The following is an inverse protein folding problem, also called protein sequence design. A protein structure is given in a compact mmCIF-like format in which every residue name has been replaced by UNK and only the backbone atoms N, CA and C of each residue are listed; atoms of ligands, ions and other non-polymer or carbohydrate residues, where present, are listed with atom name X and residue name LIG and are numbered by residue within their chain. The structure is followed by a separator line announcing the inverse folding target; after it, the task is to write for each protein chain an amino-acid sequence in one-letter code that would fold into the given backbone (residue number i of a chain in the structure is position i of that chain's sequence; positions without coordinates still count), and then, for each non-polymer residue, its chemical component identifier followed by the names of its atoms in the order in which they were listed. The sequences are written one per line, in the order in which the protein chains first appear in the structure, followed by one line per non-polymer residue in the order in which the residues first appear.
data_IF_771528105278
#
_entry.id   IF_771528105278
#
_cell.length_a   1.000
_cell.length_b   1.000
_cell.length_c   1.000
_cell.angle_alpha   90.00
_cell.angle_beta   90.00
_cell.angle_gamma   90.00
#
_symmetry.space_group_name_H-M   'P 1'
#
loop_
_entity.id
_entity.type
_entity.pdbx_description
1 polymer ?
#
# COMPACT_ATOMS: atom_id res chain seq x y z
N UNK A 1 -21.11 -20.28 4.99
CA UNK A 1 -19.53 -19.76 4.58
C UNK A 1 -19.68 -19.60 3.18
N UNK A 2 -19.84 -18.49 2.39
CA UNK A 2 -18.53 -18.93 1.14
C UNK A 2 -18.23 -17.55 0.76
N UNK A 3 -16.73 -17.94 0.80
CA UNK A 3 -15.99 -16.70 0.73
C UNK A 3 -15.47 -16.34 -1.03
N UNK A 4 -15.77 -15.79 -1.87
CA UNK A 4 -15.68 -15.74 -3.05
C UNK A 4 -13.89 -16.48 -3.45
N UNK A 5 -13.78 -17.98 -4.64
CA UNK A 5 -12.81 -18.28 -4.58
C UNK A 5 -11.81 -17.66 -5.52
N UNK A 6 -12.33 -16.58 -5.81
CA UNK A 6 -11.48 -15.38 -7.06
C UNK A 6 -10.58 -14.25 -5.95
N UNK A 7 -11.24 -14.22 -4.80
CA UNK A 7 -11.00 -13.54 -3.72
C UNK A 7 -9.62 -14.16 -2.81
N UNK A 8 -9.13 -15.40 -2.85
CA UNK A 8 -8.63 -16.15 -1.68
C UNK A 8 -7.37 -16.31 -2.17
N UNK A 9 -7.26 -15.73 -3.57
CA UNK A 9 -5.30 -15.65 -3.47
C UNK A 9 -5.23 -13.82 -3.44
N UNK A 10 -5.71 -13.09 -3.07
CA UNK A 10 -5.36 -11.85 -3.19
C UNK A 10 -6.22 -11.16 -1.92
N UNK A 11 -6.80 -11.47 -0.82
CA UNK A 11 -7.66 -10.75 0.62
C UNK A 11 -7.24 -11.78 1.50
N UNK A 12 -6.96 -11.08 2.86
CA UNK A 12 -6.41 -12.23 3.83
C UNK A 12 -7.81 -11.36 5.05
N UNK A 13 -7.80 -12.49 6.16
CA UNK A 13 -8.47 -11.69 7.24
C UNK A 13 -7.27 -11.53 8.53
N UNK A 14 -7.71 -11.25 9.17
CA UNK A 14 -7.27 -11.29 10.65
C UNK A 14 -7.12 -12.48 11.73
N UNK A 15 -8.05 -13.50 11.44
CA UNK A 15 -8.37 -14.29 12.12
C UNK A 15 -9.22 -14.11 13.58
N UNK A 16 -9.45 -13.46 13.60
CA UNK A 16 -10.25 -12.90 15.06
C UNK A 16 -11.59 -13.06 14.71
N UNK A 17 -12.14 -13.55 15.98
CA UNK A 17 -13.73 -13.48 16.44
C UNK A 17 -13.86 -12.06 16.20
N UNK A 18 -15.99 -11.90 16.41
CA UNK A 18 -16.68 -11.10 16.09
C UNK A 18 -16.58 -10.40 17.13
N UNK A 19 -16.31 -10.69 18.73
CA UNK A 19 -16.34 -9.60 19.85
C UNK A 19 -15.19 -8.69 19.49
N UNK A 20 -13.90 -9.09 18.85
CA UNK A 20 -12.86 -7.90 18.53
C UNK A 20 -13.19 -7.16 17.49
N UNK A 21 -14.39 -6.51 16.99
CA UNK A 21 -14.33 -5.89 15.87
C UNK A 21 -14.37 -4.45 16.77
N UNK A 22 -15.86 -3.70 17.57
CA UNK A 22 -15.24 -2.96 18.44
C UNK A 22 -13.61 -2.51 19.04
N UNK A 23 -13.41 -3.32 19.98
CA UNK A 23 -11.74 -3.16 20.00
C UNK A 23 -10.97 -2.92 18.92
N UNK A 24 -11.04 -3.70 17.73
CA UNK A 24 -10.11 -3.43 16.68
C UNK A 24 -10.56 -1.80 16.15
N UNK A 25 -11.20 -1.72 16.26
CA UNK A 25 -12.12 -0.38 15.36
C UNK A 25 -11.76 1.07 16.26
N UNK A 26 -11.54 0.82 17.30
CA UNK A 26 -10.98 1.90 18.39
C UNK A 26 -9.12 2.08 18.18
N UNK A 27 -9.30 0.95 18.58
CA UNK A 27 -7.29 0.90 18.05
C UNK A 27 -7.28 1.52 16.48
N UNK A 28 -7.89 1.30 15.26
CA UNK A 28 -8.19 2.08 13.99
C UNK A 28 -8.16 3.45 14.18
N UNK A 29 -8.85 3.80 15.18
CA UNK A 29 -9.63 5.09 15.42
C UNK A 29 -8.51 6.36 15.77
N UNK A 30 -7.66 5.75 16.99
CA UNK A 30 -7.09 6.06 17.54
C UNK A 30 -5.64 6.16 16.75
N UNK A 31 -4.87 4.95 16.35
CA UNK A 31 -4.28 5.21 15.06
C UNK A 31 -3.87 6.22 14.29
N UNK A 32 -5.41 6.38 13.47
CA UNK A 32 -6.03 7.27 12.32
C UNK A 32 -5.76 8.81 12.90
N UNK A 33 -6.63 9.23 14.32
CA UNK A 33 -6.34 10.02 14.83
C UNK A 33 -4.80 10.81 15.20
N UNK A 34 -3.95 10.24 15.18
CA UNK A 34 -2.31 10.62 15.17
C UNK A 34 -1.70 10.74 14.01
N UNK A 35 -2.45 9.95 12.95
CA UNK A 35 -1.76 10.29 11.43
C UNK A 35 -2.58 11.53 10.98
N UNK A 36 -3.80 12.06 11.19
CA UNK A 36 -4.65 12.94 10.94
C UNK A 36 -3.48 14.22 11.29
N UNK A 37 -3.09 14.24 12.56
CA UNK A 37 -2.59 15.35 13.21
C UNK A 37 -1.34 15.66 12.95
N UNK A 38 -0.26 14.55 12.36
CA UNK A 38 0.89 14.81 12.09
C UNK A 38 1.31 14.96 10.66
N UNK A 39 2.25 15.41 10.64
CA UNK A 39 2.65 16.86 9.60
C UNK A 39 3.18 16.23 8.44
N UNK A 40 2.56 16.19 7.05
CA UNK A 40 2.98 15.88 6.05
C UNK A 40 4.71 14.91 5.69
N UNK A 41 5.81 15.39 6.70
CA UNK A 41 6.75 14.65 6.01
C UNK A 41 7.14 13.62 6.91
N UNK A 42 6.63 13.62 7.96
CA UNK A 42 6.53 12.76 8.99
C UNK A 42 5.63 10.89 8.49
N UNK A 43 4.54 11.47 7.72
CA UNK A 43 3.59 10.70 7.06
C UNK A 43 4.10 9.97 6.34
N UNK A 44 5.07 10.53 5.06
CA UNK A 44 5.53 10.50 4.18
C UNK A 44 6.83 9.22 4.38
N UNK A 45 7.36 9.53 5.45
CA UNK A 45 9.05 9.06 6.32
C UNK A 45 7.79 7.31 6.47
N UNK A 46 7.42 7.54 7.14
CA UNK A 46 6.45 6.49 7.77
C UNK A 46 6.19 5.11 6.53
N UNK A 47 5.32 6.12 5.68
CA UNK A 47 5.02 5.45 4.50
C UNK A 47 6.21 4.31 4.13
N UNK A 48 7.07 5.56 3.23
CA UNK A 48 8.68 4.90 2.87
C UNK A 48 9.23 3.90 3.59
N UNK A 49 9.36 4.13 4.92
CA UNK A 49 9.53 2.49 5.81
C UNK A 49 8.81 1.67 5.44
N UNK A 50 7.34 1.04 5.07
CA UNK A 50 6.44 0.07 5.00
C UNK A 50 6.35 -0.06 3.19
N UNK A 51 7.19 0.42 2.74
CA UNK A 51 6.66 0.49 1.28
C UNK A 51 6.76 -1.36 0.81
N UNK A 52 6.08 -1.60 0.48
CA UNK A 52 5.99 -2.87 0.08
C UNK A 52 6.11 -3.41 -1.37
N UNK A 53 6.26 -2.18 -1.89
CA UNK A 53 6.75 -2.12 -3.67
C UNK A 53 7.73 -2.08 -3.89
N UNK A 54 8.28 -1.55 -2.91
CA UNK A 54 10.23 -0.88 -3.00
C UNK A 54 10.88 -2.52 -3.51
N UNK A 55 11.59 -1.78 -4.51
CA UNK A 55 12.80 -2.89 -4.88
C UNK A 55 11.55 -4.19 -5.71
N UNK A 56 10.47 -4.10 -5.99
CA UNK A 56 9.49 -5.00 -6.55
C UNK A 56 9.68 -5.34 -8.30
N UNK A 57 9.51 -5.83 -9.05
CA UNK A 57 8.51 -5.68 -10.21
C UNK A 57 7.64 -5.51 -10.24
N UNK A 58 6.75 -4.40 -11.01
CA UNK A 58 5.81 -3.97 -10.84
C UNK A 58 4.46 -3.84 -12.26
N UNK A 59 3.69 -3.49 -12.69
CA UNK A 59 2.70 -3.85 -13.88
C UNK A 59 1.98 -2.72 -13.50
N UNK A 60 1.20 -1.79 -14.36
CA UNK A 60 0.33 -0.69 -14.28
C UNK A 60 0.17 -0.62 -15.71
N UNK A 61 -1.07 0.16 -16.08
CA UNK A 61 -1.80 0.63 -17.52
C UNK A 61 -1.08 0.90 -18.66
N UNK A 62 0.13 1.51 -17.93
CA UNK A 62 1.43 2.46 -18.80
C UNK A 62 3.01 2.00 -18.88
N UNK A 63 2.72 0.30 -18.09
CA UNK A 63 3.89 0.01 -18.66
C UNK A 63 4.03 -1.22 -17.31
N UNK A 64 5.61 -1.54 -17.44
CA UNK A 64 6.42 -2.27 -16.23
C UNK A 64 7.67 -2.00 -16.12
N UNK A 65 8.19 -1.96 -14.79
CA UNK A 65 9.22 -1.90 -14.26
C UNK A 65 9.54 -2.37 -12.92
N UNK A 66 10.75 -1.38 -12.13
CA UNK A 66 11.22 -1.74 -10.46
C UNK A 66 10.66 -0.66 -9.80
N UNK A 67 9.83 -0.97 -9.18
CA UNK A 67 9.32 -0.06 -8.07
C UNK A 67 10.48 0.92 -7.51
N UNK A 68 11.09 2.15 -7.17
CA UNK A 68 12.20 2.19 -6.87
C UNK A 68 11.99 3.02 -5.43
N UNK A 69 10.71 3.48 -4.58
CA UNK A 69 9.67 3.90 -3.79
C UNK A 69 8.97 4.78 -3.74
N UNK A 70 8.51 5.72 -2.98
CA UNK A 70 7.81 7.23 -2.88
C UNK A 70 8.72 8.03 -2.99
N UNK A 71 8.16 9.23 -4.14
CA UNK A 71 8.82 9.90 -3.79
C UNK A 71 8.14 11.36 -2.75
N UNK A 72 8.41 12.61 -3.12
CA UNK A 72 8.26 13.84 -1.62
C UNK A 72 6.36 14.26 -2.05
N UNK A 73 6.05 13.86 -3.54
CA UNK A 73 4.96 14.25 -3.48
C UNK A 73 3.42 12.91 -3.10
N UNK A 74 4.51 12.04 -2.41
CA UNK A 74 3.54 10.61 -2.12
C UNK A 74 3.27 9.55 -3.81
N UNK A 75 3.98 10.11 -4.95
CA UNK A 75 4.12 9.17 -6.17
C UNK A 75 4.55 7.98 -6.00
N UNK A 76 4.33 6.94 -6.62
CA UNK A 76 5.53 5.66 -6.48
C UNK A 76 6.12 5.88 -7.48
N UNK A 77 7.28 6.00 -7.49
CA UNK A 77 8.62 5.79 -8.83
C UNK A 77 8.96 4.34 -8.81
N UNK A 78 8.84 4.56 -10.34
CA UNK A 78 9.33 3.40 -10.85
C UNK A 78 10.41 3.53 -12.59
N UNK A 79 11.48 2.67 -12.65
CA UNK A 79 12.53 2.40 -12.86
C UNK A 79 12.11 1.35 -14.22
N UNK A 80 11.49 1.69 -15.52
CA UNK A 80 11.84 1.17 -16.46
C UNK A 80 12.61 0.70 -17.39
N UNK A 81 14.19 1.18 -16.76
CA UNK A 81 15.37 0.85 -18.02
C UNK A 81 15.29 1.23 -18.47
N UNK A 82 14.83 2.23 -19.17
CA UNK A 82 15.21 3.47 -20.04
C UNK A 82 14.46 5.09 -19.08
N UNK A 83 13.82 5.25 -18.40
CA UNK A 83 13.41 6.21 -17.14
C UNK A 83 12.92 5.77 -16.03
N UNK A 84 12.42 7.37 -15.28
CA UNK A 84 11.99 7.32 -14.37
C UNK A 84 10.76 7.61 -14.37
N UNK A 85 9.63 7.06 -14.52
CA UNK A 85 8.58 7.62 -13.83
C UNK A 85 7.72 7.64 -12.46
N UNK A 86 6.80 8.42 -12.51
CA UNK A 86 6.49 8.97 -11.32
C UNK A 86 5.12 8.96 -11.57
N UNK A 87 4.22 7.85 -10.85
CA UNK A 87 2.42 7.13 -10.55
C UNK A 87 1.92 8.07 -9.62
N UNK A 88 1.05 8.84 -10.47
CA UNK A 88 0.36 10.36 -8.89
C UNK A 88 -1.07 8.58 -8.20
N UNK A 89 -1.45 8.17 -9.28
CA UNK A 89 -2.84 6.98 -9.11
C UNK A 89 -2.86 6.34 -10.21
N UNK A 90 -3.67 5.29 -9.67
CA UNK A 90 -3.94 3.77 -10.54
C UNK A 90 -3.49 3.11 -9.38
N UNK A 91 -3.69 1.61 -10.47
CA UNK A 91 -3.54 -0.10 -10.27
C UNK A 91 -2.59 0.03 -10.65
N UNK A 92 -1.37 -1.05 -9.66
CA UNK A 92 -0.07 -1.60 -9.49
C UNK A 92 -0.42 -2.98 -8.99
N UNK A 93 0.29 -3.81 -9.89
CA UNK A 93 0.29 -5.37 -10.26
C UNK A 93 1.73 -5.98 -9.57
N UNK A 94 1.91 -6.68 -8.26
CA UNK A 94 3.27 -7.08 -8.38
C UNK A 94 3.41 -8.30 -9.41
N UNK A 95 4.50 -8.51 -10.04
CA UNK A 95 4.81 -9.24 -10.71
C UNK A 95 5.47 -10.62 -10.05
N UNK A 96 5.21 -11.78 -10.21
CA UNK A 96 5.57 -12.92 -9.37
C UNK A 96 6.89 -13.00 -9.35
#
# INVERSE_FOLDING_TARGET
EDFPPELRDSAGTLGLDQQAIEPTLGRVLESLELWLAAEPPAVLAAARERDALRGKQVRWSGGQGCAVGIDQHGRLLVDTGTERVALGAGEVHLEP
#
